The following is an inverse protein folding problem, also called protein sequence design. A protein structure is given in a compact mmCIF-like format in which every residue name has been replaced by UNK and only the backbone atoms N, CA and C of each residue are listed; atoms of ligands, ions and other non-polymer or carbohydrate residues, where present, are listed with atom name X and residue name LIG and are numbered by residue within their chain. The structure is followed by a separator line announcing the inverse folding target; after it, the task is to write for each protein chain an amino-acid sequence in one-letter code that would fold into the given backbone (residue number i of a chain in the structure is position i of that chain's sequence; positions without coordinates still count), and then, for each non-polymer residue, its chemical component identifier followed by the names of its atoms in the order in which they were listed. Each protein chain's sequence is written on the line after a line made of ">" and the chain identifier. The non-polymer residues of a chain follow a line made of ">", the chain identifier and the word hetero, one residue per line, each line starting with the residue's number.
data_IF_516793329919
#
_entry.id   IF_516793329919
#
_cell.length_a   1.000
_cell.length_b   1.000
_cell.length_c   1.000
_cell.angle_alpha   90.00
_cell.angle_beta   90.00
_cell.angle_gamma   90.00
#
_symmetry.space_group_name_H-M   'P 1'
#
loop_
_entity.id
_entity.type
_entity.pdbx_description
1 polymer ?
#
# COMPACT_ATOMS: atom_id res chain seq x y z
N UNK A 1 15.56 -5.98 12.02
CA UNK A 1 15.45 -6.88 10.99
C UNK A 1 13.94 -7.19 11.01
N UNK A 2 13.63 -7.69 12.06
CA UNK A 2 11.95 -8.12 12.58
C UNK A 2 10.84 -7.42 12.20
N UNK A 3 11.01 -6.52 12.30
CA UNK A 3 9.74 -5.56 11.62
C UNK A 3 9.98 -5.53 9.81
N UNK A 4 10.75 -5.91 9.23
CA UNK A 4 11.13 -5.89 7.65
C UNK A 4 10.29 -7.46 7.26
N UNK A 5 11.07 -8.21 8.07
CA UNK A 5 10.01 -9.78 7.28
C UNK A 5 8.78 -9.54 7.94
N UNK A 6 8.51 -9.26 9.48
CA UNK A 6 6.63 -9.12 9.67
C UNK A 6 5.73 -8.26 8.91
N UNK A 7 6.51 -6.95 7.71
CA UNK A 7 5.66 -6.11 6.83
C UNK A 7 5.94 -7.24 5.27
N UNK A 8 6.93 -7.89 5.31
CA UNK A 8 6.75 -8.56 4.13
C UNK A 8 5.76 -9.73 3.82
N UNK A 9 5.61 -10.66 5.30
CA UNK A 9 4.62 -11.82 6.06
C UNK A 9 3.73 -11.05 5.50
N UNK A 10 3.05 -9.62 6.13
CA UNK A 10 1.85 -9.32 5.88
C UNK A 10 1.66 -9.19 4.13
N UNK A 11 2.36 -8.42 3.55
CA UNK A 11 2.40 -8.36 2.33
C UNK A 11 2.38 -9.42 1.19
N UNK A 12 2.26 -11.09 1.97
CA UNK A 12 2.18 -12.14 1.30
C UNK A 12 0.91 -12.38 1.60
N UNK A 13 0.39 -12.18 2.78
CA UNK A 13 -1.08 -12.69 2.58
C UNK A 13 -2.54 -12.23 1.54
N UNK A 14 -1.95 -11.54 1.16
CA UNK A 14 -3.00 -10.70 -0.05
C UNK A 14 -2.99 -11.45 -1.57
N UNK A 15 -1.94 -12.68 -1.37
CA UNK A 15 -1.88 -13.40 -2.31
C UNK A 15 -2.92 -14.83 -1.59
N UNK A 16 -3.56 -14.57 -0.84
CA UNK A 16 -4.51 -15.76 -0.17
C UNK A 16 -6.10 -15.04 -0.82
N UNK A 17 -6.72 -15.58 -1.08
CA UNK A 17 -8.01 -15.68 -1.83
C UNK A 17 -9.01 -15.82 -0.74
N UNK A 18 -8.78 -16.48 0.75
CA UNK A 18 -9.64 -16.54 1.57
C UNK A 18 -9.45 -15.83 2.84
N UNK A 19 -8.59 -14.83 2.36
CA UNK A 19 -8.60 -13.77 3.27
C UNK A 19 -9.34 -12.46 3.53
N UNK A 20 -9.95 -12.01 4.34
CA UNK A 20 -10.58 -10.40 3.85
C UNK A 20 -9.53 -9.62 4.01
N UNK A 21 -9.49 -8.83 2.53
CA UNK A 21 -8.00 -7.88 2.37
C UNK A 21 -7.94 -6.81 3.36
N UNK A 22 -9.08 -6.49 3.86
CA UNK A 22 -9.53 -4.98 4.57
C UNK A 22 -8.62 -5.40 5.79
N UNK A 23 -8.42 -6.72 6.30
CA UNK A 23 -8.14 -6.66 7.57
C UNK A 23 -6.30 -6.00 7.65
N UNK A 24 -5.60 -7.30 6.29
CA UNK A 24 -4.14 -6.63 5.80
C UNK A 24 -4.16 -5.14 5.77
N UNK A 25 -4.98 -4.72 4.98
CA UNK A 25 -4.70 -3.12 4.86
C UNK A 25 -4.63 -2.54 6.06
N UNK A 26 -5.51 -3.07 7.22
CA UNK A 26 -5.62 -2.28 7.90
C UNK A 26 -4.41 -2.34 9.08
N UNK A 27 -4.25 -3.78 9.25
CA UNK A 27 -2.62 -3.50 10.20
C UNK A 27 -1.70 -3.04 8.94
N UNK A 28 -1.41 -2.95 7.66
CA UNK A 28 -0.36 -2.62 7.65
C UNK A 28 -0.52 -0.60 7.77
N UNK A 29 -1.88 -0.04 7.64
CA UNK A 29 -2.31 1.14 7.52
C UNK A 29 -1.77 1.33 9.43
N UNK A 30 -2.12 0.54 10.10
CA UNK A 30 -1.59 1.00 11.67
C UNK A 30 -0.53 1.23 11.94
N UNK A 31 0.35 0.34 11.25
CA UNK A 31 1.73 -0.24 11.54
C UNK A 31 2.44 1.11 10.88
N UNK A 32 2.09 1.72 9.81
CA UNK A 32 2.67 3.16 8.93
C UNK A 32 1.96 4.03 9.58
N UNK A 33 0.80 4.50 10.40
CA UNK A 33 0.26 5.40 11.19
C UNK A 33 1.35 6.23 11.99
N UNK A 34 1.74 7.40 12.04
CA UNK A 34 2.32 8.28 12.77
C UNK A 34 1.71 7.52 13.98
N UNK A 35 2.34 7.14 15.23
CA UNK A 35 2.00 6.89 16.53
C UNK A 35 2.66 7.26 17.73
N UNK A 36 2.55 7.39 18.48
CA UNK A 36 3.42 7.65 19.84
C UNK A 36 4.06 6.82 20.77
N UNK A 37 3.48 5.00 19.97
CA UNK A 37 3.46 3.92 20.65
C UNK A 37 4.64 3.52 19.60
N UNK A 38 4.54 3.84 18.17
CA UNK A 38 5.71 3.52 17.16
C UNK A 38 6.62 4.69 16.55
N UNK A 39 7.41 5.47 17.44
CA UNK A 39 7.70 6.58 17.12
C UNK A 39 8.98 6.91 16.28
N UNK A 40 9.55 5.46 15.16
CA UNK A 40 10.54 5.14 14.42
C UNK A 40 10.15 3.85 13.62
N UNK A 41 8.88 3.65 13.47
CA UNK A 41 9.11 2.84 11.83
C UNK A 41 10.17 2.78 11.35
N UNK A 42 11.48 1.86 11.34
CA UNK A 42 12.71 1.87 10.07
C UNK A 42 12.19 0.61 9.26
N UNK A 43 11.76 1.05 7.69
CA UNK A 43 11.63 -0.13 7.09
C UNK A 43 12.83 0.53 6.01
N UNK A 44 13.96 -0.69 5.40
CA UNK A 44 14.82 -0.99 4.32
C UNK A 44 13.80 -0.58 2.84
N UNK A 45 14.82 0.18 1.93
CA UNK A 45 14.42 0.51 0.72
C UNK A 45 13.56 -0.40 -0.22
N UNK A 46 14.17 -2.20 0.64
CA UNK A 46 13.69 -2.89 -0.56
C UNK A 46 12.07 -3.48 0.32
N UNK A 47 11.93 -3.29 1.11
CA UNK A 47 10.41 -3.30 1.65
C UNK A 47 9.55 -2.39 1.51
N UNK A 48 9.86 -0.58 1.74
CA UNK A 48 9.13 0.55 1.30
C UNK A 48 8.88 0.08 -0.28
N UNK A 49 9.55 -0.53 -1.33
CA UNK A 49 9.89 -0.25 -2.64
C UNK A 49 8.46 -1.63 -2.67
N UNK A 50 8.62 -2.82 -1.77
CA UNK A 50 7.40 -3.85 -1.99
C UNK A 50 6.47 -3.40 -1.43
N UNK A 51 6.32 -2.73 0.06
CA UNK A 51 4.99 -2.09 0.09
C UNK A 51 3.70 -1.32 -0.81
N UNK A 52 5.41 -0.58 -1.71
CA UNK A 52 4.70 1.11 -2.57
C UNK A 52 3.59 -0.04 -3.86
N UNK A 53 4.70 -1.05 -4.51
CA UNK A 53 4.38 -2.12 -5.48
C UNK A 53 2.90 -3.02 -5.17
N UNK A 54 2.72 -3.23 -3.63
CA UNK A 54 1.67 -3.87 -3.64
C UNK A 54 0.22 -3.69 -3.56
N UNK A 55 0.48 -2.27 -2.37
CA UNK A 55 -0.44 -1.17 -2.21
C UNK A 55 -0.91 -0.28 -3.87
N UNK A 56 -0.17 -0.39 -4.65
CA UNK A 56 -0.35 0.18 -5.89
C UNK A 56 -1.32 -1.41 -7.14
N UNK A 57 -1.06 -2.30 -7.02
CA UNK A 57 -1.26 -3.58 -7.46
C UNK A 57 -2.83 -3.46 -6.68
N UNK A 58 -3.08 -2.87 -5.68
CA UNK A 58 -4.40 -3.12 -4.89
C UNK A 58 -5.41 -2.12 -5.29
N UNK A 59 -4.83 -0.93 -5.51
CA UNK A 59 -5.45 0.50 -5.07
C UNK A 59 -5.94 0.62 -7.13
N UNK A 60 -5.78 -0.17 -8.08
CA UNK A 60 -5.85 -0.42 -9.71
C UNK A 60 -7.13 -1.51 -9.69
N UNK A 61 -7.46 -2.09 -8.59
CA UNK A 61 -8.52 -3.17 -9.10
C UNK A 61 -9.48 -2.37 -8.35
N UNK A 62 -10.74 -2.05 -9.68
CA UNK A 62 -12.07 -1.76 -9.26
C UNK A 62 -12.81 -2.69 -7.84
N UNK A 63 -13.22 -1.69 -7.21
CA UNK A 63 -13.98 -2.24 -5.88
C UNK A 63 -15.45 -3.05 -6.84
N UNK A 64 -15.62 -4.22 -6.37
CA UNK A 64 -16.98 -4.76 -6.54
C UNK A 64 -17.99 -4.27 -5.63
N UNK A 65 -18.35 -3.11 -5.55
CA UNK A 65 -20.11 -2.61 -5.17
C UNK A 65 -20.72 -3.27 -4.72
N UNK A 66 -20.94 -4.25 -5.25
CA UNK A 66 -22.24 -5.44 -4.26
C UNK A 66 -21.48 -6.14 -3.14
N UNK A 67 -19.96 -6.33 -3.14
CA UNK A 67 -18.85 -6.67 -2.12
C UNK A 67 -18.34 -5.03 -0.95
N UNK A 68 -19.10 -5.05 0.32
CA UNK A 68 -18.58 -4.29 0.55
C UNK A 68 -17.39 -3.89 1.20
N UNK A 69 -16.99 -4.92 1.27
CA UNK A 69 -15.16 -5.21 1.87
C UNK A 69 -14.80 -4.38 1.11
N UNK A 70 -14.32 -4.93 0.12
CA UNK A 70 -13.34 -4.31 -1.36
C UNK A 70 -13.80 -2.94 -1.56
N UNK A 71 -14.94 -2.33 -1.43
CA UNK A 71 -14.84 -0.91 -1.11
C UNK A 71 -13.97 -0.45 -0.01
N UNK A 72 -14.59 -1.08 1.32
CA UNK A 72 -13.81 -0.80 2.54
C UNK A 72 -11.94 -1.00 2.29
N UNK A 73 -11.76 -2.07 1.68
CA UNK A 73 -10.35 -2.43 1.77
C UNK A 73 -9.64 -1.47 0.71
N UNK A 74 -10.15 -0.87 -0.50
CA UNK A 74 -9.80 0.10 -1.55
C UNK A 74 -9.47 1.74 -0.89
N UNK A 75 -10.49 2.23 0.57
CA UNK A 75 -9.82 3.29 1.09
C UNK A 75 -9.30 3.08 1.75
N UNK A 76 -8.81 1.67 2.64
CA UNK A 76 -7.85 1.42 3.17
C UNK A 76 -6.19 1.67 2.81
N UNK A 77 -6.42 0.69 1.69
CA UNK A 77 -5.02 1.16 0.98
C UNK A 77 -4.69 2.58 0.54
N UNK A 78 -5.93 3.65 0.19
CA UNK A 78 -5.36 4.99 0.11
C UNK A 78 -5.39 5.27 1.44
N UNK A 79 -5.27 5.20 2.20
CA UNK A 79 -5.07 5.49 3.96
C UNK A 79 -3.36 5.06 3.98
N UNK A 80 -2.94 4.09 3.44
CA UNK A 80 -1.64 3.34 3.69
C UNK A 80 -0.96 3.83 2.60
N UNK A 81 -1.20 4.68 1.31
CA UNK A 81 -0.50 5.79 0.53
C UNK A 81 -0.69 6.71 1.63
N UNK A 82 -1.29 7.58 2.21
CA UNK A 82 -1.44 8.68 3.10
C UNK A 82 -0.36 8.66 3.51
N UNK A 83 0.10 7.52 4.61
CA UNK A 83 0.91 7.23 5.62
C UNK A 83 2.12 7.05 4.98
N UNK A 84 2.44 5.90 4.04
CA UNK A 84 3.66 6.52 3.13
C UNK A 84 4.00 7.22 2.55
N UNK A 85 3.18 8.24 1.84
CA UNK A 85 3.33 9.75 1.49
C UNK A 85 4.52 10.48 2.87
N UNK A 86 3.47 10.45 4.25
CA UNK A 86 4.09 10.73 5.05
C UNK A 86 5.40 10.37 5.71
N UNK A 87 5.47 9.12 5.55
CA UNK A 87 7.05 8.67 6.13
C UNK A 87 8.08 8.74 5.31
N UNK A 88 7.64 7.99 4.25
CA UNK A 88 8.58 7.11 3.34
C UNK A 88 8.23 8.32 1.56
N UNK A 89 8.51 10.12 1.53
CA UNK A 89 8.21 10.15 0.53
C UNK A 89 8.85 10.13 -0.59
N UNK A 90 9.86 10.04 -0.62
CA UNK A 90 11.06 9.98 -1.83
C UNK A 90 10.92 8.84 -2.59
N UNK A 91 10.54 7.42 -1.57
CA UNK A 91 10.41 6.29 -2.51
C UNK A 91 9.31 6.29 -2.82
N UNK A 92 8.42 6.86 -2.33
CA UNK A 92 6.33 6.42 -2.64
C UNK A 92 6.74 7.69 -3.92
N UNK A 93 6.85 8.81 -4.08
CA UNK A 93 6.49 9.80 -4.59
C UNK A 93 7.68 9.11 -6.01
N UNK A 94 8.73 8.39 -5.92
CA UNK A 94 9.56 8.15 -7.15
C UNK A 94 8.97 7.08 -7.78
N UNK A 95 8.41 5.84 -6.85
CA UNK A 95 7.62 4.90 -7.34
C UNK A 95 6.45 5.63 -8.38
N UNK A 96 5.36 6.27 -7.80
CA UNK A 96 4.30 6.80 -8.29
C UNK A 96 4.94 7.47 -9.80
N UNK A 97 6.12 8.55 -9.58
CA UNK A 97 6.31 8.75 -10.67
C UNK A 97 6.89 8.02 -12.03
N UNK A 98 7.73 6.63 -11.60
CA UNK A 98 7.89 5.47 -12.05
C UNK A 98 6.81 4.99 -13.47
N UNK A 99 6.05 5.30 -12.62
CA UNK A 99 4.27 4.50 -12.68
C UNK A 99 3.62 5.33 -13.54
N UNK A 100 3.70 6.66 -13.77
CA UNK A 100 3.44 7.78 -14.70
C UNK A 100 4.01 7.66 -15.66
N UNK A 101 5.51 7.52 -15.68
CA UNK A 101 6.41 7.40 -17.09
C UNK A 101 5.93 6.25 -17.98
N UNK A 102 5.33 5.24 -17.85
CA UNK A 102 4.86 3.71 -18.07
C UNK A 102 4.10 4.00 -19.01
N UNK A 103 4.41 3.34 -20.27
CA UNK A 103 3.75 3.88 -21.37
C UNK A 103 2.22 3.25 -21.60
N UNK A 104 2.25 2.43 -21.13
CA UNK A 104 0.71 1.92 -20.91
C UNK A 104 -0.51 2.61 -20.29
N UNK A 105 -1.38 3.23 -20.90
CA UNK A 105 -2.35 3.93 -20.31
C UNK A 105 -3.06 3.46 -19.14
N UNK A 106 -3.29 2.63 -18.85
CA UNK A 106 -3.85 1.79 -17.51
C UNK A 106 -2.83 2.28 -16.46
N UNK A 107 -1.55 1.94 -16.39
CA UNK A 107 0.20 2.48 -15.46
C UNK A 107 -0.42 4.15 -15.31
N UNK A 108 -0.62 4.89 -16.00
CA UNK A 108 -1.17 6.50 -16.33
C UNK A 108 -1.83 6.61 -15.46
N UNK A 109 -3.24 6.33 -15.52
CA UNK A 109 -4.50 6.43 -14.59
C UNK A 109 -4.53 6.09 -12.66
N UNK A 110 -3.26 4.93 -12.96
CA UNK A 110 -3.24 4.12 -11.40
C UNK A 110 -2.32 5.24 -10.51
N UNK A 111 -1.52 6.03 -11.08
CA UNK A 111 -0.51 7.10 -10.53
C UNK A 111 -2.13 8.47 -10.40
N UNK A 112 -2.13 8.62 -11.09
CA UNK A 112 -3.31 10.30 -10.90
C UNK A 112 -4.49 9.80 -9.96
N UNK A 113 -4.79 8.69 -9.55
CA UNK A 113 -5.60 8.34 -8.44
C UNK A 113 -5.15 8.75 -7.22
N UNK A 114 -3.89 8.31 -7.31
CA UNK A 114 -3.19 8.76 -5.42
C UNK A 114 -1.97 10.18 -5.45
N UNK A 115 -2.54 10.57 -6.73
CA UNK A 115 -1.59 12.31 -6.65
C UNK A 115 -2.86 13.36 -6.40
#
# INVERSE_FOLDING_TARGET
>A
ETVNKFVLSLLSLYRKANINHYYISQCISYLLSPSPLNPKLNLNDNVINSVNHVLFNLIVLEPDYDQPQTVKNHFEVLRCFDHMAGQFSDQTIESLLHQCKNNQEKDRMKAVIIL
#
